data_IF_994285419458
#
_entry.id   IF_994285419458
#
_cell.length_a   1.000
_cell.length_b   1.000
_cell.length_c   1.000
_cell.angle_alpha   90.00
_cell.angle_beta   90.00
_cell.angle_gamma   90.00
#
_symmetry.space_group_name_H-M   'P 1'
#
loop_
_entity.id
_entity.type
_entity.pdbx_description
1 polymer ?
#
# COMPACT_ATOMS: atom_id res chain seq x y z
N UNK A 1 -32.80 38.42 -45.50
CA UNK A 1 -31.63 39.27 -45.62
C UNK A 1 -30.11 37.80 -44.86
N UNK A 2 -29.57 37.72 -45.43
CA UNK A 2 -28.18 36.94 -45.09
C UNK A 2 -28.09 35.82 -44.10
N UNK A 3 -28.69 33.85 -44.36
CA UNK A 3 -27.14 33.17 -44.21
C UNK A 3 -25.80 33.45 -43.52
N UNK A 4 -25.58 33.03 -42.14
CA UNK A 4 -24.26 31.88 -42.41
C UNK A 4 -24.00 31.32 -41.18
N UNK A 5 -24.07 29.88 -41.58
CA UNK A 5 -24.10 28.66 -41.00
C UNK A 5 -22.33 28.96 -40.06
N UNK A 6 -22.30 28.26 -39.75
CA UNK A 6 -20.78 27.03 -38.74
C UNK A 6 -21.41 26.29 -38.03
N UNK A 7 -20.84 25.01 -38.65
CA UNK A 7 -21.10 23.13 -38.62
C UNK A 7 -20.48 22.79 -37.36
N UNK A 8 -21.14 21.75 -36.90
CA UNK A 8 -20.24 20.20 -36.56
C UNK A 8 -19.77 20.77 -35.61
N UNK A 9 -20.24 19.33 -34.08
CA UNK A 9 -19.87 18.17 -33.43
C UNK A 9 -20.49 17.28 -32.73
N UNK A 10 -21.13 16.48 -33.12
CA UNK A 10 -21.66 14.96 -32.58
C UNK A 10 -20.44 14.53 -31.63
N UNK A 11 -20.46 14.26 -30.23
CA UNK A 11 -20.05 12.44 -30.36
C UNK A 11 -19.91 12.29 -28.48
N UNK A 12 -21.40 11.70 -28.46
CA UNK A 12 -20.93 11.03 -26.95
C UNK A 12 -21.13 11.77 -25.70
N UNK A 13 -22.46 11.42 -24.88
CA UNK A 13 -22.54 11.96 -23.38
C UNK A 13 -22.64 9.86 -23.03
N UNK A 14 -21.75 9.06 -22.85
CA UNK A 14 -22.01 8.12 -22.36
C UNK A 14 -21.88 7.67 -20.57
N UNK A 15 -22.60 8.67 -19.89
CA UNK A 15 -22.78 8.66 -18.68
C UNK A 15 -22.00 7.39 -17.84
N UNK A 16 -20.49 7.52 -17.21
CA UNK A 16 -19.86 6.64 -16.31
C UNK A 16 -19.70 6.95 -15.33
N UNK A 17 -20.50 7.00 -14.18
CA UNK A 17 -20.18 7.74 -12.55
C UNK A 17 -19.09 6.64 -12.37
N UNK A 18 -18.11 7.63 -12.46
CA UNK A 18 -16.64 6.67 -11.29
C UNK A 18 -16.39 7.98 -10.33
N UNK A 19 -17.09 7.58 -8.94
CA UNK A 19 -17.39 8.05 -7.92
C UNK A 19 -15.76 7.95 -7.21
N UNK A 20 -15.05 7.21 -7.93
CA UNK A 20 -13.72 6.85 -6.60
C UNK A 20 -12.65 7.67 -7.13
N UNK A 21 -12.44 8.56 -8.04
CA UNK A 21 -11.46 9.24 -8.36
C UNK A 21 -11.31 10.64 -7.55
N UNK A 22 -11.95 11.12 -6.85
CA UNK A 22 -11.35 12.08 -5.82
C UNK A 22 -10.89 11.69 -4.50
N UNK A 23 -10.91 10.35 -4.24
CA UNK A 23 -10.45 10.25 -2.87
C UNK A 23 -8.99 9.65 -3.23
N UNK A 24 -8.39 9.28 -4.48
CA UNK A 24 -7.58 8.82 -4.93
C UNK A 24 -6.42 10.26 -4.95
N UNK A 25 -6.82 11.42 -5.14
CA UNK A 25 -5.85 12.60 -5.75
C UNK A 25 -5.05 12.99 -4.56
N UNK A 26 -5.48 12.83 -3.56
CA UNK A 26 -4.70 13.69 -2.15
C UNK A 26 -3.51 12.47 -1.99
N UNK A 27 -3.95 10.95 -2.10
CA UNK A 27 -2.65 9.70 -2.18
C UNK A 27 -1.13 10.81 -2.89
N UNK A 28 -1.28 11.84 -3.85
CA UNK A 28 -0.18 11.64 -5.02
C UNK A 28 0.46 13.22 -3.94
N UNK A 29 0.11 14.03 -2.92
CA UNK A 29 0.43 15.25 -2.83
C UNK A 29 1.26 15.25 -1.33
N UNK A 30 2.00 14.60 -1.22
CA UNK A 30 3.09 14.91 -0.39
C UNK A 30 4.28 14.22 -1.03
N UNK A 31 5.01 14.71 -2.50
CA UNK A 31 5.59 15.27 -3.13
C UNK A 31 6.57 15.83 -2.44
N UNK A 32 7.44 15.56 -1.08
CA UNK A 32 8.54 16.04 -0.80
C UNK A 32 10.10 15.90 -1.55
N UNK A 33 10.51 16.63 -2.11
CA UNK A 33 11.43 16.66 -2.76
C UNK A 33 12.54 15.80 -1.84
N UNK A 34 12.72 14.39 -1.46
CA UNK A 34 14.08 13.89 -1.10
C UNK A 34 15.32 13.90 -2.24
N UNK A 35 16.35 14.58 -2.12
CA UNK A 35 17.50 14.60 -3.05
C UNK A 35 17.46 12.77 -3.46
N UNK A 36 16.89 12.22 -4.55
CA UNK A 36 17.01 10.96 -5.08
C UNK A 36 18.49 10.64 -5.47
N UNK A 37 19.57 10.38 -4.28
CA UNK A 37 20.52 9.53 -4.81
C UNK A 37 20.11 8.56 -5.29
N UNK A 38 20.06 8.45 -6.95
CA UNK A 38 20.13 7.79 -7.61
C UNK A 38 20.69 6.46 -7.85
N UNK A 39 20.66 5.43 -7.12
CA UNK A 39 21.75 4.22 -7.16
C UNK A 39 21.10 3.15 -8.36
N UNK A 40 21.90 3.62 -9.50
CA UNK A 40 21.30 3.31 -11.01
C UNK A 40 20.62 1.57 -11.10
N UNK A 41 20.15 1.23 -10.47
CA UNK A 41 19.57 -0.09 -11.08
C UNK A 41 19.80 0.14 -12.44
N UNK A 42 20.83 -0.33 -13.33
CA UNK A 42 20.77 -0.78 -14.59
C UNK A 42 19.98 -1.87 -15.28
N UNK A 43 18.61 -0.98 -15.36
CA UNK A 43 17.56 -1.98 -16.30
C UNK A 43 18.27 -1.50 -17.40
N UNK A 44 18.66 -3.34 -18.01
CA UNK A 44 19.45 -3.56 -19.50
C UNK A 44 18.18 -2.34 -20.56
N UNK A 45 18.73 -1.42 -21.06
CA UNK A 45 17.83 -0.66 -21.53
C UNK A 45 17.84 -1.48 -22.93
N UNK A 46 16.91 -2.34 -23.41
CA UNK A 46 17.27 -3.01 -24.39
C UNK A 46 17.32 -1.52 -25.42
N UNK A 47 17.92 -1.44 -26.39
CA UNK A 47 17.69 -0.20 -27.63
C UNK A 47 16.66 -1.26 -28.36
N UNK A 48 15.40 -0.64 -28.74
CA UNK A 48 14.45 -1.27 -30.06
C UNK A 48 15.56 -1.29 -31.37
N UNK A 49 15.14 -2.34 -31.56
CA UNK A 49 16.01 -2.83 -33.23
C UNK A 49 15.42 -1.60 -34.26
N UNK A 50 16.30 -1.87 -34.37
CA UNK A 50 15.73 -0.90 -36.32
C UNK A 50 15.23 -1.68 -37.32
N UNK A 51 15.80 -2.83 -37.00
CA UNK A 51 15.08 -4.36 -37.88
C UNK A 51 13.95 -5.03 -37.08
N UNK A 52 12.75 -5.69 -37.37
CA UNK A 52 12.21 -6.07 -36.81
C UNK A 52 12.73 -7.95 -36.78
N UNK A 53 13.45 -8.32 -35.70
CA UNK A 53 13.70 -9.65 -35.24
C UNK A 53 12.84 -10.61 -34.64
N UNK A 54 11.55 -10.65 -34.34
CA UNK A 54 10.37 -11.54 -34.15
C UNK A 54 9.49 -11.64 -34.87
N UNK A 55 9.71 -12.75 -35.33
CA UNK A 55 8.49 -12.84 -36.33
C UNK A 55 7.15 -13.17 -36.07
N UNK A 56 7.09 -13.46 -34.54
CA UNK A 56 5.90 -13.51 -33.87
C UNK A 56 5.86 -13.41 -32.45
N UNK A 57 5.76 -11.61 -32.32
CA UNK A 57 6.39 -11.53 -30.42
C UNK A 57 5.51 -11.95 -29.78
N UNK A 58 3.90 -11.92 -30.31
CA UNK A 58 2.70 -12.53 -29.44
C UNK A 58 2.71 -14.07 -29.28
N UNK A 59 3.21 -14.86 -29.78
CA UNK A 59 3.15 -16.35 -29.97
C UNK A 59 4.26 -16.04 -28.78
N UNK A 60 5.36 -15.83 -28.96
CA UNK A 60 6.36 -15.93 -28.05
C UNK A 60 5.87 -15.19 -26.23
N UNK A 61 5.77 -14.62 -26.70
CA UNK A 61 4.90 -13.39 -25.06
C UNK A 61 3.65 -14.89 -24.53
N UNK A 62 3.36 -15.21 -25.54
CA UNK A 62 1.80 -16.22 -24.76
C UNK A 62 3.41 -17.63 -24.15
N UNK A 63 3.95 -17.88 -24.80
CA UNK A 63 4.58 -19.17 -24.37
C UNK A 63 5.13 -18.79 -23.19
N UNK A 64 6.09 -17.82 -22.46
CA UNK A 64 6.55 -17.18 -21.84
C UNK A 64 5.34 -16.97 -20.95
N UNK A 65 4.46 -16.34 -20.82
CA UNK A 65 3.17 -16.11 -19.43
C UNK A 65 2.87 -17.35 -19.39
N UNK A 66 2.63 -18.08 -20.16
CA UNK A 66 2.47 -19.54 -20.12
C UNK A 66 3.23 -20.28 -18.76
N UNK A 67 4.76 -20.41 -19.07
CA UNK A 67 5.56 -21.04 -17.97
C UNK A 67 5.26 -19.58 -16.61
N UNK A 68 5.58 -18.30 -16.67
CA UNK A 68 5.39 -17.51 -15.90
C UNK A 68 4.15 -18.00 -15.15
N UNK A 69 2.93 -17.97 -15.55
CA UNK A 69 1.90 -18.01 -14.70
C UNK A 69 2.05 -19.29 -13.93
N UNK A 70 2.56 -20.64 -14.49
CA UNK A 70 2.75 -21.84 -13.85
C UNK A 70 3.72 -21.80 -12.74
N UNK A 71 5.05 -21.02 -13.15
CA UNK A 71 5.82 -20.83 -11.66
C UNK A 71 5.43 -19.77 -10.47
N UNK A 72 4.38 -19.01 -10.34
CA UNK A 72 3.92 -18.07 -10.03
C UNK A 72 2.62 -18.98 -8.87
N UNK A 73 1.96 -19.62 -9.34
CA UNK A 73 0.80 -20.83 -8.86
C UNK A 73 1.85 -21.68 -8.29
N UNK A 74 2.90 -21.83 -8.57
CA UNK A 74 3.29 -23.10 -7.77
C UNK A 74 4.61 -22.32 -6.39
N UNK A 75 4.76 -21.12 -6.74
CA UNK A 75 5.26 -20.26 -5.45
C UNK A 75 4.02 -19.51 -4.57
N UNK A 76 3.24 -19.34 -5.26
CA UNK A 76 1.92 -19.25 -4.23
C UNK A 76 1.95 -19.90 -2.56
N UNK A 77 2.32 -18.67 -1.92
CA UNK A 77 1.86 -19.29 -0.61
C UNK A 77 0.46 -19.76 0.09
N UNK A 78 -0.26 -18.97 -0.03
CA UNK A 78 -1.59 -19.23 0.19
C UNK A 78 -2.60 -19.08 -1.03
N UNK A 79 -2.56 -20.16 -2.26
CA UNK A 79 -3.25 -20.13 -3.02
C UNK A 79 -4.72 -20.54 -2.58
N UNK A 80 -4.97 -21.36 -1.78
CA UNK A 80 -6.91 -21.54 -1.50
C UNK A 80 -7.22 -20.41 -0.62
N UNK A 81 -6.75 -20.02 0.45
CA UNK A 81 -7.11 -18.98 1.43
C UNK A 81 -6.17 -17.80 1.92
N UNK A 82 -6.82 -16.65 1.89
CA UNK A 82 -5.57 -15.70 2.02
C UNK A 82 -5.24 -15.90 3.67
N UNK A 83 -4.31 -15.33 4.02
CA UNK A 83 -4.00 -14.90 5.88
C UNK A 83 -5.12 -14.45 6.28
N UNK A 84 -5.71 -14.92 7.68
CA UNK A 84 -7.03 -14.19 8.50
C UNK A 84 -6.18 -12.60 9.13
N UNK A 85 -7.14 -11.86 8.96
CA UNK A 85 -6.91 -10.72 9.68
C UNK A 85 -7.47 -10.32 11.14
N UNK A 86 -6.90 -10.68 12.19
CA UNK A 86 -8.29 -10.99 13.35
C UNK A 86 -9.46 -11.08 13.27
N UNK A 87 -10.57 -10.81 14.01
CA UNK A 87 -11.90 -11.18 13.63
C UNK A 87 -12.78 -10.13 12.20
N UNK A 88 -11.84 -9.34 11.92
CA UNK A 88 -12.10 -8.53 10.68
C UNK A 88 -12.95 -9.29 9.24
N UNK A 89 -14.29 -8.92 9.00
CA UNK A 89 -14.60 -8.94 8.13
C UNK A 89 -13.75 -8.72 6.48
N UNK A 90 -13.73 -9.43 5.65
CA UNK A 90 -12.76 -9.29 4.48
C UNK A 90 -13.81 -9.06 3.51
N UNK A 91 -14.15 -7.79 2.76
CA UNK A 91 -14.44 -7.39 1.33
C UNK A 91 -13.09 -7.15 0.32
N UNK A 92 -13.82 -7.67 -0.90
CA UNK A 92 -12.38 -7.42 -2.13
C UNK A 92 -13.00 -6.91 -3.35
N UNK A 93 -12.78 -5.95 -4.43
CA UNK A 93 -12.94 -5.37 -5.36
C UNK A 93 -11.44 -4.42 -5.74
N UNK A 94 -11.36 -5.82 -7.42
CA UNK A 94 -10.22 -5.65 -7.50
C UNK A 94 -8.98 -5.24 -6.89
N UNK A 95 -8.13 -4.36 -7.30
CA UNK A 95 -6.99 -4.44 -5.70
C UNK A 95 -7.57 -3.82 -4.71
N UNK A 96 -8.85 -3.16 -4.72
CA UNK A 96 -9.34 -2.93 -3.23
C UNK A 96 -9.75 -3.62 -2.29
N UNK A 97 -9.28 -3.32 -0.97
CA UNK A 97 -9.45 -4.23 0.10
C UNK A 97 -10.30 -3.17 0.89
N UNK A 98 -11.63 -4.17 1.58
CA UNK A 98 -12.08 -2.75 2.79
C UNK A 98 -12.13 -4.67 3.65
N UNK A 99 -11.61 -4.19 5.08
CA UNK A 99 -11.83 -4.64 6.41
C UNK A 99 -12.64 -3.99 7.22
N UNK A 100 -13.75 -4.87 7.67
CA UNK A 100 -14.75 -4.35 8.48
C UNK A 100 -14.93 -5.16 10.23
N UNK A 101 -15.00 -4.67 11.45
CA UNK A 101 -15.57 -5.01 12.52
C UNK A 101 -15.82 -4.16 13.69
N UNK A 102 -16.43 -5.10 14.38
CA UNK A 102 -17.43 -4.04 15.43
C UNK A 102 -16.84 -4.24 16.57
N UNK A 103 -16.64 -3.40 17.69
CA UNK A 103 -16.02 -3.57 18.46
C UNK A 103 -16.81 -2.35 19.51
N UNK A 104 -17.93 -2.92 20.19
CA UNK A 104 -18.83 -2.77 21.47
C UNK A 104 -19.72 -1.63 20.30
N UNK A 105 -20.07 -0.49 20.85
CA UNK A 105 -20.83 0.49 19.98
C UNK A 105 -20.25 1.14 18.27
N UNK A 106 -18.80 0.77 18.36
CA UNK A 106 -17.64 1.26 17.11
C UNK A 106 -17.58 0.81 16.71
N UNK A 107 -17.94 0.70 15.22
CA UNK A 107 -18.12 0.01 14.10
C UNK A 107 -16.40 0.76 13.46
N UNK A 108 -15.45 -0.20 12.85
CA UNK A 108 -14.07 -0.05 12.69
C UNK A 108 -13.75 -0.41 10.93
N UNK A 109 -13.80 0.25 10.26
CA UNK A 109 -13.42 0.11 8.77
C UNK A 109 -12.07 0.55 8.22
N UNK A 110 -11.47 -0.55 8.06
CA UNK A 110 -9.99 -0.47 7.61
C UNK A 110 -10.06 -0.27 6.10
N UNK A 111 -9.48 0.82 5.03
CA UNK A 111 -9.38 0.37 3.26
C UNK A 111 -7.76 0.18 3.17
N UNK A 112 -8.06 -0.07 2.21
CA UNK A 112 -6.35 0.52 1.30
C UNK A 112 -6.00 -0.87 0.11
N UNK A 113 -5.38 -0.42 -0.30
CA UNK A 113 -4.77 -1.27 -2.19
C UNK A 113 -3.51 -1.68 -2.18
N UNK A 114 -3.82 -2.72 -2.52
CA UNK A 114 -2.42 -3.67 -3.32
C UNK A 114 -2.00 -3.07 -4.20
N UNK A 115 -2.28 -2.00 -5.18
CA UNK A 115 -1.69 -1.52 -6.22
C UNK A 115 -0.21 -0.78 -5.93
N UNK A 116 0.76 -1.59 -6.29
CA UNK A 116 2.14 -0.98 -6.22
C UNK A 116 2.87 -0.73 -4.73
N UNK A 117 2.68 -1.74 -3.94
CA UNK A 117 2.61 -1.37 -2.41
C UNK A 117 3.40 -2.94 -2.08
N UNK A 118 4.42 -3.24 -2.69
CA UNK A 118 5.33 -4.68 -2.64
C UNK A 118 7.02 -3.77 -2.44
N UNK A 119 7.09 -3.65 -1.91
CA UNK A 119 8.59 -2.61 -1.22
C UNK A 119 10.27 -3.69 -1.72
N UNK A 120 10.26 -3.16 -2.68
CA UNK A 120 11.47 -4.04 -3.29
C UNK A 120 13.62 -3.35 -2.55
N UNK A 121 12.82 -2.56 -1.55
CA UNK A 121 14.35 -1.75 -1.46
C UNK A 121 14.41 -2.88 -0.25
N UNK A 122 13.77 -3.35 0.55
CA UNK A 122 13.78 -3.89 1.79
C UNK A 122 14.55 -5.48 1.49
N UNK A 123 14.31 -6.11 0.43
CA UNK A 123 15.02 -7.13 -0.34
C UNK A 123 16.71 -7.17 -0.52
N UNK A 124 16.86 -5.63 -0.71
CA UNK A 124 18.21 -4.99 -0.47
C UNK A 124 19.33 -5.43 0.44
N UNK A 125 18.96 -4.75 1.36
CA UNK A 125 19.26 -4.78 2.78
C UNK A 125 19.85 -5.63 3.57
N UNK A 126 18.90 -7.01 3.49
CA UNK A 126 19.56 -7.78 3.80
C UNK A 126 20.23 -8.52 3.63
N UNK A 127 20.92 -8.38 2.41
CA UNK A 127 21.72 -9.36 1.48
C UNK A 127 22.92 -8.91 1.77
N UNK A 128 23.20 -7.70 2.24
CA UNK A 128 24.71 -6.42 2.55
C UNK A 128 24.93 -7.49 4.02
N UNK A 129 24.08 -7.27 4.79
CA UNK A 129 24.86 -7.67 6.52
C UNK A 129 24.66 -9.06 6.83
N UNK A 130 24.38 -9.99 6.13
CA UNK A 130 24.53 -11.42 6.41
C UNK A 130 25.86 -12.42 5.80
N UNK A 131 26.88 -11.46 5.34
CA UNK A 131 28.15 -12.08 5.11
C UNK A 131 28.90 -12.74 6.35
N UNK A 132 28.66 -13.50 7.07
CA UNK A 132 29.23 -14.29 7.62
C UNK A 132 29.05 -15.53 7.69
N UNK A 133 29.79 -16.20 7.19
CA UNK A 133 29.78 -17.77 5.81
C UNK A 133 29.47 -18.59 6.65
N UNK A 134 28.80 -18.86 7.78
CA UNK A 134 28.32 -20.01 8.49
C UNK A 134 26.97 -19.99 9.41
N UNK A 135 25.63 -19.82 8.63
CA UNK A 135 24.26 -20.25 9.24
C UNK A 135 23.38 -19.67 7.89
N UNK A 136 23.65 -20.10 6.40
CA UNK A 136 22.90 -19.62 5.26
C UNK A 136 21.58 -21.08 5.61
N UNK A 137 20.32 -19.89 6.29
CA UNK A 137 19.37 -20.49 6.04
C UNK A 137 18.74 -20.01 4.72
N UNK A 138 19.18 -20.33 3.66
CA UNK A 138 18.40 -19.73 2.29
C UNK A 138 17.05 -19.49 2.63
N UNK A 139 16.61 -18.91 3.16
CA UNK A 139 14.92 -18.53 2.67
C UNK A 139 15.57 -17.31 2.26
N UNK A 140 14.41 -17.49 0.56
CA UNK A 140 14.81 -15.65 0.33
C UNK A 140 14.17 -14.74 0.88
N UNK A 141 14.82 -13.67 0.97
CA UNK A 141 13.90 -12.23 1.47
C UNK A 141 12.69 -11.85 0.73
N UNK A 142 11.41 -12.33 1.74
CA UNK A 142 10.18 -12.33 1.56
C UNK A 142 9.80 -10.94 1.00
N UNK A 143 9.60 -10.67 -0.04
CA UNK A 143 9.25 -8.99 -0.94
C UNK A 143 8.04 -9.06 -0.60
N UNK A 144 7.70 -7.90 1.02
CA UNK A 144 6.44 -7.57 1.63
C UNK A 144 5.42 -6.59 0.96
N UNK A 145 4.57 -6.53 0.69
CA UNK A 145 3.56 -5.60 0.57
C UNK A 145 2.80 -4.93 1.87
N UNK A 146 3.19 -3.19 1.47
CA UNK A 146 2.72 -2.48 2.93
C UNK A 146 2.66 -1.05 2.26
N UNK A 147 0.92 -1.36 1.94
CA UNK A 147 -0.23 -0.33 1.45
C UNK A 147 -0.32 0.73 2.24
N UNK A 148 -0.30 1.87 2.35
CA UNK A 148 -0.81 2.73 2.74
C UNK A 148 -2.72 2.72 2.85
N UNK A 149 -3.26 2.97 4.11
CA UNK A 149 -4.20 2.30 4.66
C UNK A 149 -5.24 3.30 5.31
N UNK A 150 -6.67 3.39 5.44
CA UNK A 150 -6.84 4.34 6.24
C UNK A 150 -8.04 3.17 6.73
N UNK A 151 -8.12 3.96 7.85
CA UNK A 151 -9.13 3.98 9.76
C UNK A 151 -10.22 4.43 9.68
N UNK A 152 -11.35 4.32 9.69
CA UNK A 152 -12.43 4.65 9.87
C UNK A 152 -12.90 4.09 11.23
N UNK A 153 -13.34 4.98 12.11
CA UNK A 153 -14.00 4.61 13.85
C UNK A 153 -15.05 5.39 13.61
N UNK A 154 -16.37 4.63 13.51
CA UNK A 154 -17.40 5.05 13.52
C UNK A 154 -18.25 5.32 14.87
N UNK A 155 -18.83 5.65 15.61
CA UNK A 155 -19.13 6.48 17.23
C UNK A 155 -20.58 6.96 16.59
N UNK A 156 -21.71 6.69 16.59
CA UNK A 156 -22.91 7.17 16.21
C UNK A 156 -22.94 7.78 14.84
N UNK A 157 -23.19 9.31 15.17
CA UNK A 157 -23.04 9.53 13.61
C UNK A 157 -21.76 10.30 13.20
N UNK A 158 -20.78 10.12 13.78
CA UNK A 158 -19.65 10.54 13.87
C UNK A 158 -18.44 9.82 13.42
N UNK A 159 -17.47 9.92 12.24
CA UNK A 159 -16.31 9.42 12.15
C UNK A 159 -15.07 9.59 12.01
N UNK A 160 -14.39 9.21 12.83
CA UNK A 160 -13.10 9.79 13.35
C UNK A 160 -12.00 8.72 11.88
N UNK A 161 -11.77 9.25 11.07
CA UNK A 161 -10.83 8.38 10.27
C UNK A 161 -9.37 8.97 9.98
N UNK A 162 -8.32 8.31 9.91
CA UNK A 162 -6.93 8.17 9.89
C UNK A 162 -6.22 7.71 8.57
N UNK A 163 -5.27 8.40 8.12
CA UNK A 163 -4.16 8.25 7.28
C UNK A 163 -3.26 8.00 7.87
N UNK A 164 -3.00 6.26 7.43
CA UNK A 164 -1.63 5.36 8.06
C UNK A 164 -1.09 4.68 6.77
N UNK A 165 0.54 4.92 6.95
CA UNK A 165 1.99 4.39 6.02
C UNK A 165 2.62 3.79 7.22
N UNK A 166 3.34 3.06 6.61
CA UNK A 166 4.12 1.91 7.38
C UNK A 166 5.31 2.81 7.30
N UNK A 167 5.85 2.68 8.41
CA UNK A 167 7.26 3.53 8.40
C UNK A 167 8.33 2.78 7.33
N UNK A 168 9.11 3.65 7.03
CA UNK A 168 10.39 2.68 6.67
C UNK A 168 10.88 1.93 7.31
N UNK A 169 11.76 0.46 7.18
CA UNK A 169 12.73 -0.55 8.15
C UNK A 169 13.99 0.55 7.92
N UNK A 170 14.13 1.72 8.40
CA UNK A 170 15.75 2.17 8.44
C UNK A 170 16.36 1.34 9.30
N UNK A 171 17.85 1.55 9.19
CA UNK A 171 18.76 1.08 10.35
C UNK A 171 18.20 0.65 11.65
N UNK A 172 18.29 -0.23 12.81
CA UNK A 172 17.96 -0.38 14.08
C UNK A 172 18.51 0.85 15.40
N UNK A 173 20.06 1.64 14.00
CA UNK A 173 20.46 2.46 15.09
C UNK A 173 19.82 4.10 14.86
N UNK A 174 18.97 4.00 13.30
CA UNK A 174 18.56 5.47 13.20
C UNK A 174 17.04 4.86 13.92
N UNK A 175 16.47 4.18 14.20
CA UNK A 175 15.07 3.85 14.88
C UNK A 175 15.11 4.65 16.05
N UNK A 176 16.22 4.89 16.82
CA UNK A 176 16.12 5.61 18.05
C UNK A 176 15.89 7.42 18.29
N UNK A 177 15.89 7.89 17.01
CA UNK A 177 16.48 8.78 16.49
C UNK A 177 14.95 10.19 15.79
N UNK A 178 14.34 9.39 15.54
CA UNK A 178 12.94 9.79 15.10
C UNK A 178 11.59 9.44 16.02
N UNK A 179 11.73 8.90 17.33
CA UNK A 179 10.86 9.35 18.28
C UNK A 179 11.42 10.88 19.17
N UNK A 180 10.75 11.76 18.20
CA UNK A 180 11.21 12.72 18.58
C UNK A 180 10.51 13.22 20.21
N UNK A 181 11.39 13.24 21.48
CA UNK A 181 11.54 14.07 22.19
C UNK A 181 13.16 13.87 22.41
N UNK A 182 13.91 15.30 22.73
CA UNK A 182 15.28 15.32 23.52
C UNK A 182 15.97 14.93 24.36
N UNK A 183 16.98 14.85 24.18
CA UNK A 183 18.05 13.82 25.76
C UNK A 183 17.51 14.82 26.61
N UNK A 184 16.83 13.72 27.51
CA UNK A 184 15.77 13.89 28.93
C UNK A 184 16.58 12.73 29.55
N UNK A 185 17.68 12.37 30.40
CA UNK A 185 18.17 10.91 31.11
C UNK A 185 17.25 10.86 31.49
N UNK A 186 15.91 9.75 31.33
CA UNK A 186 15.55 9.24 32.23
C UNK A 186 15.90 8.15 33.10
N UNK A 187 15.49 8.25 34.44
CA UNK A 187 16.16 6.81 35.42
C UNK A 187 15.75 5.80 35.18
N UNK A 188 16.92 4.81 35.18
CA UNK A 188 16.82 3.30 34.86
C UNK A 188 15.40 2.74 35.48
N UNK A 189 14.80 2.19 34.63
CA UNK A 189 13.14 1.18 34.63
C UNK A 189 12.17 1.31 33.63
N UNK A 190 12.20 2.72 32.47
CA UNK A 190 10.80 2.44 31.48
C UNK A 190 11.25 1.60 30.32
N UNK A 191 10.56 0.62 30.65
CA UNK A 191 10.56 -0.09 29.10
C UNK A 191 10.61 0.93 27.99
N UNK A 192 11.78 0.22 27.21
CA UNK A 192 11.63 1.13 25.65
C UNK A 192 10.41 1.04 24.82
N UNK A 193 10.07 2.54 24.26
CA UNK A 193 9.31 2.73 23.40
C UNK A 193 8.99 1.43 22.43
N UNK A 194 8.18 0.31 22.21
CA UNK A 194 8.27 -0.48 21.10
C UNK A 194 7.83 0.80 19.86
N UNK A 195 8.76 0.56 18.62
CA UNK A 195 8.66 1.10 17.85
C UNK A 195 7.47 0.89 17.14
N UNK A 196 6.63 1.53 16.54
CA UNK A 196 5.38 1.28 15.57
C UNK A 196 6.01 1.02 14.53
N UNK A 197 5.30 -0.04 13.77
CA UNK A 197 5.46 -0.57 12.14
C UNK A 197 4.97 0.21 11.54
N UNK A 198 3.96 1.51 11.97
CA UNK A 198 3.04 2.28 11.11
C UNK A 198 3.36 3.40 11.99
N UNK A 199 3.09 4.90 11.15
CA UNK A 199 2.32 6.06 11.60
C UNK A 199 0.90 6.10 11.01
N UNK A 200 0.67 7.62 11.82
CA UNK A 200 -0.63 8.34 11.44
C UNK A 200 0.00 9.70 10.48
N UNK A 201 -0.55 9.62 9.38
CA UNK A 201 0.04 10.35 8.55
C UNK A 201 -0.86 12.02 8.85
N UNK A 202 -1.90 11.80 8.84
CA UNK A 202 -3.54 12.88 9.20
C UNK A 202 -4.53 11.94 9.80
N UNK A 203 -5.11 13.20 10.37
CA UNK A 203 -6.58 12.60 10.45
C UNK A 203 -7.55 13.40 10.24
N UNK A 204 -9.25 13.07 10.52
CA UNK A 204 -10.28 13.71 10.47
C UNK A 204 -10.98 13.76 11.07
N UNK A 205 -12.01 14.21 11.23
CA UNK A 205 -13.11 13.89 11.97
C UNK A 205 -14.74 14.55 11.31
N UNK A 206 -15.24 13.84 11.03
CA UNK A 206 -16.24 14.45 10.44
C UNK A 206 -18.19 13.42 10.27
N UNK A 207 -18.74 14.02 9.66
CA UNK A 207 -20.18 13.08 9.64
C UNK A 207 -20.56 12.58 8.39
N UNK A 208 -21.20 11.54 8.23
CA UNK A 208 -21.18 11.01 6.36
C UNK A 208 -20.11 10.96 5.86
N UNK A 209 -20.21 10.74 4.47
CA UNK A 209 -19.00 10.39 3.11
C UNK A 209 -18.00 11.38 3.48
N UNK A 210 -16.61 11.19 3.13
CA UNK A 210 -15.38 11.95 3.15
C UNK A 210 -15.36 12.75 1.90
N UNK A 211 -15.34 13.89 2.00
CA UNK A 211 -14.62 14.58 0.59
C UNK A 211 -13.96 15.62 1.15
N UNK A 212 -13.44 16.37 -0.09
CA UNK A 212 -12.63 17.30 -0.18
C UNK A 212 -12.92 18.98 0.30
N UNK A 213 -14.20 18.78 1.58
CA UNK A 213 -14.29 20.24 2.10
C UNK A 213 -14.48 19.27 4.02
N UNK A 214 -14.04 18.35 3.98
CA UNK A 214 -13.99 17.84 5.57
C UNK A 214 -12.11 18.34 5.53
N UNK A 215 -12.10 18.68 6.67
CA UNK A 215 -10.71 19.28 7.39
C UNK A 215 -10.31 18.40 7.98
N UNK A 216 -9.20 17.89 7.44
CA UNK A 216 -7.78 16.76 7.89
C UNK A 216 -6.63 17.84 8.55
N UNK A 217 -6.11 17.57 9.43
CA UNK A 217 -4.66 18.00 9.92
C UNK A 217 -3.68 16.61 9.61
N UNK A 218 -2.61 17.09 8.81
CA UNK A 218 -0.77 16.20 8.92
C UNK A 218 -0.94 16.69 10.46
N UNK A 219 -0.06 15.14 10.83
CA UNK A 219 0.30 14.62 12.28
C UNK A 219 1.52 14.89 12.81
N UNK A 220 2.39 15.43 11.69
CA UNK A 220 3.73 16.28 11.96
C UNK A 220 3.93 17.72 12.15
N UNK A 221 2.38 18.09 12.37
CA UNK A 221 2.27 19.89 12.98
C UNK A 221 1.96 19.92 14.35
N UNK A 222 1.11 18.38 15.21
CA UNK A 222 0.06 18.89 16.19
C UNK A 222 1.24 18.22 17.38
N UNK A 223 0.62 18.49 18.33
CA UNK A 223 0.97 17.90 19.47
C UNK A 223 1.71 16.73 19.79
N UNK A 224 2.69 16.37 20.34
CA UNK A 224 3.05 15.08 21.08
C UNK A 224 2.11 14.42 21.76
N UNK A 225 1.68 14.78 22.68
CA UNK A 225 0.92 14.23 23.54
C UNK A 225 -0.58 13.95 22.84
N UNK A 226 -1.03 14.69 22.43
CA UNK A 226 -2.39 14.27 21.10
C UNK A 226 -2.16 13.27 20.27
N UNK A 227 -0.87 12.97 19.75
CA UNK A 227 -0.68 11.97 18.41
C UNK A 227 -0.79 10.81 19.36
N UNK A 228 0.34 10.71 20.76
CA UNK A 228 0.19 9.38 21.13
C UNK A 228 -1.02 8.84 21.55
N UNK A 229 -2.08 9.66 21.80
CA UNK A 229 -3.44 9.92 22.87
C UNK A 229 -4.21 9.25 21.46
N UNK A 230 -3.89 9.83 20.12
CA UNK A 230 -4.48 9.31 18.58
C UNK A 230 -3.89 7.64 18.60
N UNK A 231 -2.77 7.66 19.11
CA UNK A 231 -1.69 5.98 18.82
C UNK A 231 -2.82 4.93 19.64
N UNK A 232 -2.87 5.24 21.31
CA UNK A 232 -3.42 4.63 22.27
C UNK A 232 -5.21 4.15 21.71
N UNK A 233 -5.55 5.42 21.56
CA UNK A 233 -6.90 5.06 20.54
C UNK A 233 -7.35 3.45 19.83
N UNK A 234 -6.03 4.12 18.48
CA UNK A 234 -6.25 2.67 17.78
C UNK A 234 -5.74 1.60 18.47
N UNK A 235 -4.57 1.46 19.24
CA UNK A 235 -4.70 0.49 20.54
C UNK A 235 -5.56 -0.60 20.88
N UNK A 236 -6.43 0.44 21.69
CA UNK A 236 -7.53 0.07 22.46
C UNK A 236 -8.59 -0.49 21.51
N UNK A 237 -8.69 -0.36 19.87
CA UNK A 237 -9.60 -0.62 18.99
C UNK A 237 -8.78 -2.31 18.28
N UNK A 238 -7.58 -2.56 18.81
CA UNK A 238 -7.03 -3.43 18.20
C UNK A 238 -5.98 -3.41 17.08
N UNK A 239 -5.85 -1.58 16.84
CA UNK A 239 -5.31 -1.51 15.63
C UNK A 239 -3.93 -1.13 15.85
N UNK A 240 -2.83 -2.00 16.29
CA UNK A 240 -1.78 -2.04 16.91
C UNK A 240 -0.78 -2.59 15.75
N UNK A 241 0.62 -2.83 16.26
CA UNK A 241 1.97 -3.70 15.66
C UNK A 241 1.49 -5.16 15.16
N UNK A 242 0.80 -5.99 15.67
CA UNK A 242 -0.32 -7.51 15.16
C UNK A 242 -0.90 -7.02 14.48
N UNK A 243 -1.89 -5.87 14.21
CA UNK A 243 -2.51 -5.84 12.67
C UNK A 243 -1.83 -5.28 12.05
N UNK A 244 -0.81 -4.04 12.04
CA UNK A 244 0.03 -3.76 11.12
C UNK A 244 1.15 -5.30 10.48
N UNK A 245 1.31 -6.30 10.97
CA UNK A 245 1.50 -7.37 10.52
C UNK A 245 1.09 -8.28 9.63
N UNK A 246 -0.10 -8.52 10.03
CA UNK A 246 -1.17 -9.32 9.51
C UNK A 246 -2.09 -9.15 8.57
N UNK A 247 -1.92 -7.32 8.21
CA UNK A 247 -2.31 -6.80 7.33
C UNK A 247 -0.82 -6.43 5.99
N UNK A 248 0.16 -6.68 6.49
CA UNK A 248 1.37 -6.67 5.30
C UNK A 248 1.29 -8.04 5.11
N UNK A 249 0.92 -8.89 6.10
CA UNK A 249 0.99 -10.63 5.63
C UNK A 249 -0.12 -11.44 4.34
N UNK A 250 -1.35 -10.53 4.77
CA UNK A 250 -2.80 -10.33 3.95
C UNK A 250 -2.29 -9.46 2.73
N UNK A 251 -1.71 -8.49 2.94
CA UNK A 251 -1.59 -7.26 1.32
C UNK A 251 -0.56 -8.52 0.46
N UNK A 252 0.40 -8.77 0.85
CA UNK A 252 1.05 -9.81 0.17
C UNK A 252 0.71 -10.93 -0.03
N UNK A 253 -0.34 -11.78 -0.09
CA UNK A 253 -0.65 -12.71 -0.58
C UNK A 253 -1.68 -12.06 -1.52
N UNK A 254 -2.22 -11.28 -1.14
CA UNK A 254 -3.37 -10.15 -1.94
C UNK A 254 -3.01 -9.95 -3.41
N UNK A 255 -2.19 -9.13 -3.30
CA UNK A 255 -1.07 -8.77 -4.05
C UNK A 255 -0.68 -9.56 -5.11
N UNK A 256 0.33 -10.65 -4.58
CA UNK A 256 0.57 -12.13 -5.30
C UNK A 256 -0.51 -12.64 -6.35
N UNK A 257 -1.74 -12.83 -5.92
CA UNK A 257 -3.02 -13.16 -6.40
C UNK A 257 -3.37 -12.43 -7.62
N UNK A 258 -3.43 -11.13 -7.19
CA UNK A 258 -3.78 -10.09 -8.25
C UNK A 258 -2.70 -10.27 -9.32
N UNK A 259 -1.48 -10.23 -8.97
CA UNK A 259 -0.41 -10.09 -10.18
C UNK A 259 -0.45 -11.47 -11.18
N UNK A 260 -0.66 -12.71 -9.99
CA UNK A 260 -0.98 -13.56 -11.18
C UNK A 260 -1.96 -13.46 -12.01
N UNK A 261 -3.59 -13.35 -11.74
CA UNK A 261 -4.96 -12.40 -12.49
C UNK A 261 -4.39 -11.51 -13.12
N UNK A 262 -3.53 -10.93 -13.18
CA UNK A 262 -3.36 -9.85 -14.67
C UNK A 262 -2.54 -10.23 -15.95
N UNK A 263 -1.42 -11.65 -15.26
CA UNK A 263 -0.73 -12.43 -15.92
C UNK A 263 -1.52 -13.23 -17.00
N UNK A 264 -2.79 -13.63 -16.37
CA UNK A 264 -3.95 -14.49 -17.19
C UNK A 264 -4.61 -13.22 -18.00
N UNK A 265 -4.88 -12.70 -17.58
CA UNK A 265 -5.32 -11.58 -18.40
C UNK A 265 -4.72 -10.87 -20.02
N UNK A 266 -3.42 -10.86 -19.15
CA UNK A 266 -2.35 -10.62 -20.42
C UNK A 266 -2.20 -11.84 -21.17
N UNK A 267 -2.10 -12.80 -20.49
CA UNK A 267 -2.30 -14.10 -21.90
C UNK A 267 -3.40 -14.30 -22.69
N UNK A 268 -4.63 -14.07 -21.40
CA UNK A 268 -5.70 -14.13 -23.22
C UNK A 268 -6.43 -13.14 -23.76
N UNK A 269 -5.62 -11.71 -23.40
CA UNK A 269 -5.31 -10.62 -24.95
C UNK A 269 -4.26 -11.11 -25.55
N UNK A 270 -3.27 -11.74 -25.22
CA UNK A 270 -2.30 -12.55 -26.58
C UNK A 270 -2.39 -13.23 -27.48
N UNK A 271 -3.70 -14.12 -26.96
CA UNK A 271 -3.87 -15.41 -27.42
C UNK A 271 -4.72 -14.98 -28.73
N UNK A 272 -5.63 -13.57 -28.51
CA UNK A 272 -6.38 -13.13 -29.53
C UNK A 272 -6.04 -12.89 -30.91
#
# INVERSE_FOLDING_TARGET
MAFRNLTRSLFQLTKRTNINQRLYSSIQYSQQYRKFEITQRYFSIRKFSSIQTNDNAYRDLDTFLQKEIQLENTAQKHPTQLPNIQDFQVETKGPEVTLTRQVGDDKITVKFNVTNTVNTSESEQEVELNATEQQANNAPTQLKSRPTFTIDINRGNQILSFLCSYLPNEDPDTRNQHGGIENEQKPDGEQGHFLEDFQIDEFAIHEGEWNDKVYSSDCSVIDGDLYDKLLNLLEEHGIGEEFANQLSDFSTAYEHRQYIGLLEKLQKFVKK
#
